data_IF_153546495174
#
_entry.id   IF_153546495174
#
_cell.length_a   1.000
_cell.length_b   1.000
_cell.length_c   1.000
_cell.angle_alpha   90.00
_cell.angle_beta   90.00
_cell.angle_gamma   90.00
#
_symmetry.space_group_name_H-M   'P 1'
#
loop_
_entity.id
_entity.type
_entity.pdbx_description
1 polymer ?
#
# COMPACT_ATOMS: atom_id res chain seq x y z
N UNK A 1 -4.76 -12.08 9.15
CA UNK A 1 -5.70 -13.29 8.69
C UNK A 1 -6.56 -12.71 8.45
N UNK A 2 -7.39 -13.47 6.95
CA UNK A 2 -8.70 -13.43 7.26
C UNK A 2 -9.02 -14.11 8.37
N UNK A 3 -10.69 -13.46 8.86
CA UNK A 3 -11.39 -14.41 9.38
C UNK A 3 -11.65 -16.23 9.19
N UNK A 4 -12.22 -15.32 7.63
CA UNK A 4 -12.67 -16.55 7.29
C UNK A 4 -12.18 -16.90 5.57
N UNK A 5 -11.64 -18.11 5.27
CA UNK A 5 -10.92 -18.33 3.95
C UNK A 5 -11.93 -19.11 2.72
N UNK A 6 -12.06 -18.45 1.73
CA UNK A 6 -12.64 -19.28 0.45
C UNK A 6 -11.65 -19.94 -0.05
N UNK A 7 -12.40 -21.05 -1.01
CA UNK A 7 -11.65 -21.91 -1.53
C UNK A 7 -10.64 -20.93 -2.83
N UNK A 8 -9.63 -21.73 -2.93
CA UNK A 8 -8.27 -21.28 -4.09
C UNK A 8 -9.05 -21.29 -5.25
N UNK A 9 -8.67 -19.64 -6.28
CA UNK A 9 -9.10 -20.33 -7.68
C UNK A 9 -7.84 -20.89 -8.87
N UNK A 10 -8.25 -21.86 -9.24
CA UNK A 10 -7.90 -22.87 -10.30
C UNK A 10 -6.36 -22.50 -10.68
N UNK A 11 -5.14 -23.21 -10.47
CA UNK A 11 -4.11 -22.75 -11.05
C UNK A 11 -4.00 -22.36 -12.53
N UNK A 12 -4.97 -23.10 -13.37
CA UNK A 12 -4.98 -22.06 -14.44
C UNK A 12 -5.65 -21.19 -15.36
N UNK A 13 -6.37 -19.98 -14.20
CA UNK A 13 -6.98 -19.14 -13.98
C UNK A 13 -5.95 -17.87 -13.65
N UNK A 14 -5.38 -17.57 -13.11
CA UNK A 14 -4.07 -17.21 -12.60
C UNK A 14 -2.63 -16.60 -12.44
N UNK A 15 -2.24 -15.72 -12.61
CA UNK A 15 -0.63 -15.67 -12.82
C UNK A 15 -0.14 -15.28 -11.56
N UNK A 16 -0.67 -14.89 -10.18
CA UNK A 16 -0.37 -14.78 -9.03
C UNK A 16 -0.91 -15.71 -8.02
N UNK A 17 -0.72 -16.11 -7.01
CA UNK A 17 -1.18 -16.27 -5.81
C UNK A 17 -2.12 -15.44 -5.11
N UNK A 18 -3.39 -15.84 -5.00
CA UNK A 18 -3.97 -15.19 -4.16
C UNK A 18 -4.80 -15.80 -3.20
N UNK A 19 -4.87 -15.61 -1.81
CA UNK A 19 -5.60 -15.90 -0.61
C UNK A 19 -6.71 -15.35 -0.73
N UNK A 20 -8.56 -16.01 -0.87
CA UNK A 20 -9.36 -15.64 -0.60
C UNK A 20 -10.11 -15.68 0.41
N UNK A 21 -10.57 -14.79 0.96
CA UNK A 21 -11.46 -15.09 2.42
C UNK A 21 -12.03 -13.74 2.77
N UNK A 22 -12.47 -13.44 3.97
CA UNK A 22 -13.33 -12.79 4.77
C UNK A 22 -12.71 -12.10 5.56
N UNK A 23 -13.07 -10.56 6.48
CA UNK A 23 -12.71 -9.61 7.48
C UNK A 23 -13.87 -9.52 8.24
N UNK A 24 -14.59 -9.72 9.12
CA UNK A 24 -16.24 -9.02 9.04
C UNK A 24 -17.34 -9.10 8.24
N UNK A 25 -17.68 -8.08 7.70
CA UNK A 25 -18.59 -8.17 6.59
C UNK A 25 -17.78 -7.84 5.50
N UNK A 26 -16.77 -8.02 5.39
CA UNK A 26 -15.70 -7.22 4.07
C UNK A 26 -14.81 -8.82 3.44
N UNK A 27 -15.11 -8.54 2.09
CA UNK A 27 -14.65 -10.01 1.34
C UNK A 27 -13.05 -8.70 0.99
N UNK A 28 -12.12 -10.07 1.13
CA UNK A 28 -10.85 -9.45 0.85
C UNK A 28 -10.37 -10.61 -0.05
N UNK A 29 -8.95 -10.12 -0.60
CA UNK A 29 -8.30 -10.74 -1.53
C UNK A 29 -6.80 -10.35 -1.10
N UNK A 30 -5.86 -10.84 -0.90
CA UNK A 30 -4.75 -11.15 -0.44
C UNK A 30 -3.53 -11.67 -1.63
N UNK A 31 -2.70 -10.80 -2.17
CA UNK A 31 -1.28 -11.29 -3.07
C UNK A 31 -0.30 -10.66 -2.44
N UNK A 32 1.20 -11.29 -2.56
CA UNK A 32 2.28 -11.21 -2.22
C UNK A 32 3.18 -11.00 -3.69
N UNK A 33 4.20 -10.68 -3.66
CA UNK A 33 5.18 -10.54 -4.85
C UNK A 33 5.74 -12.15 -4.82
N UNK A 34 6.38 -12.61 -5.75
CA UNK A 34 6.91 -13.86 -5.72
C UNK A 34 8.27 -13.46 -4.98
N UNK A 35 8.78 -15.12 -4.86
CA UNK A 35 10.24 -14.78 -3.80
C UNK A 35 10.91 -14.43 -4.43
N UNK A 36 11.58 -13.49 -3.80
CA UNK A 36 13.02 -13.05 -4.34
C UNK A 36 12.31 -11.86 -5.11
N UNK A 37 11.34 -11.49 -5.58
CA UNK A 37 11.01 -10.19 -6.43
C UNK A 37 10.61 -8.95 -5.89
N UNK A 38 10.92 -8.06 -6.24
CA UNK A 38 10.65 -6.64 -5.38
C UNK A 38 10.36 -5.08 -6.28
N UNK A 39 10.38 -4.82 -5.41
CA UNK A 39 10.44 -3.01 -6.52
C UNK A 39 8.89 -2.73 -6.91
N UNK A 40 8.55 -1.34 -7.09
CA UNK A 40 7.29 -0.57 -7.46
C UNK A 40 6.64 -1.27 -8.78
N UNK A 41 7.84 -1.96 -10.32
CA UNK A 41 7.25 -2.25 -10.88
C UNK A 41 6.59 -3.35 -11.00
N UNK A 42 7.33 -4.47 -10.34
CA UNK A 42 6.65 -5.77 -10.01
C UNK A 42 5.30 -5.67 -8.85
N UNK A 43 5.14 -4.97 -8.25
CA UNK A 43 4.30 -4.77 -7.44
C UNK A 43 3.02 -3.82 -7.90
N UNK A 44 3.36 -3.26 -9.77
CA UNK A 44 2.52 -2.76 -10.15
C UNK A 44 1.77 -3.44 -10.85
N UNK A 45 2.78 -4.23 -11.57
CA UNK A 45 2.03 -5.68 -12.24
C UNK A 45 1.23 -6.70 -11.83
N UNK A 46 1.84 -7.05 -10.15
CA UNK A 46 0.31 -7.83 -9.36
C UNK A 46 -0.51 -7.36 -9.18
N UNK A 47 -0.75 -6.06 -9.10
CA UNK A 47 -1.66 -5.36 -8.29
C UNK A 47 -2.68 -4.92 -10.02
N UNK A 48 -2.23 -4.83 -10.80
CA UNK A 48 -2.69 -4.66 -12.20
C UNK A 48 -3.90 -6.28 -12.92
N UNK A 49 -3.30 -7.11 -12.71
CA UNK A 49 -3.89 -8.78 -12.55
C UNK A 49 -4.60 -8.64 -11.53
N UNK A 50 -4.07 -8.66 -10.07
CA UNK A 50 -5.42 -8.55 -9.10
C UNK A 50 -6.69 -7.92 -9.98
N UNK A 51 -6.53 -6.28 -10.06
CA UNK A 51 -7.60 -5.49 -10.06
C UNK A 51 -8.59 -6.10 -11.79
N UNK A 52 -7.98 -6.80 -12.54
CA UNK A 52 -8.66 -7.54 -13.83
C UNK A 52 -9.26 -8.72 -13.53
N UNK A 53 -8.86 -9.75 -12.52
CA UNK A 53 -9.05 -10.83 -11.89
C UNK A 53 -10.08 -10.92 -10.95
N UNK A 54 -10.17 -9.43 -10.45
CA UNK A 54 -11.54 -8.99 -9.19
C UNK A 54 -11.81 -7.60 -9.46
N UNK A 55 -12.53 -7.57 -10.42
CA UNK A 55 -13.38 -6.28 -10.96
C UNK A 55 -13.92 -5.35 -10.41
N UNK A 56 -14.51 -6.14 -8.75
CA UNK A 56 -14.98 -5.89 -7.69
C UNK A 56 -14.47 -5.06 -6.73
N UNK A 57 -12.69 -5.13 -6.75
CA UNK A 57 -12.12 -4.56 -5.66
C UNK A 57 -12.46 -3.07 -5.63
N UNK A 58 -12.65 -2.38 -4.43
CA UNK A 58 -13.19 -1.20 -4.28
C UNK A 58 -11.81 -0.48 -3.75
N UNK A 59 -10.83 -0.94 -3.10
CA UNK A 59 -9.76 -0.04 -2.37
C UNK A 59 -9.08 -1.10 -2.14
N UNK A 60 -7.80 -0.88 -2.01
CA UNK A 60 -6.36 -1.66 -1.89
C UNK A 60 -5.52 -1.15 -0.95
N UNK A 61 -5.30 -2.10 0.24
CA UNK A 61 -3.89 -1.62 1.17
C UNK A 61 -2.60 -2.40 0.51
N UNK A 62 -1.74 -1.51 0.89
CA UNK A 62 -0.80 -1.79 0.45
C UNK A 62 0.37 -2.53 2.00
N UNK A 63 0.49 -3.18 1.65
CA UNK A 63 1.34 -3.55 3.48
C UNK A 63 2.83 -4.31 3.04
N UNK A 64 3.89 -3.33 3.60
CA UNK A 64 5.01 -3.99 3.73
C UNK A 64 6.30 -3.86 4.95
N UNK A 65 7.37 -4.11 5.18
CA UNK A 65 8.13 -3.77 5.96
C UNK A 65 8.90 -2.13 5.38
N UNK A 66 9.50 -1.85 6.29
CA UNK A 66 10.30 -0.65 5.76
C UNK A 66 11.82 -0.46 7.14
N UNK A 67 12.60 0.27 6.86
CA UNK A 67 13.51 0.90 7.66
C UNK A 67 12.89 2.32 8.44
N UNK A 68 12.95 2.68 9.72
CA UNK A 68 12.78 3.94 10.50
C UNK A 68 13.61 4.89 10.48
N UNK A 69 13.28 6.01 10.49
CA UNK A 69 14.10 7.19 10.89
C UNK A 69 13.44 8.01 11.94
N UNK A 70 14.27 7.13 13.26
CA UNK A 70 13.83 8.13 14.58
C UNK A 70 14.72 9.39 14.68
N UNK A 71 13.93 10.61 14.90
CA UNK A 71 14.36 11.66 15.58
C UNK A 71 13.27 12.17 16.48
N UNK A 72 13.82 13.71 16.50
CA UNK A 72 13.40 14.11 18.03
C UNK A 72 11.97 14.55 18.21
N UNK A 73 11.41 14.73 17.10
CA UNK A 73 9.99 14.76 17.06
C UNK A 73 9.29 13.55 16.44
N UNK A 74 9.86 12.34 16.38
CA UNK A 74 9.43 11.18 15.98
C UNK A 74 9.85 10.12 16.53
N UNK A 75 9.33 9.50 17.67
CA UNK A 75 9.95 8.71 17.96
C UNK A 75 9.76 7.11 17.12
N UNK A 76 10.76 7.00 16.30
CA UNK A 76 10.10 5.13 15.63
C UNK A 76 11.07 4.60 15.89
N UNK A 77 9.90 3.15 16.37
CA UNK A 77 10.75 2.14 16.97
C UNK A 77 10.50 0.54 16.17
N UNK A 78 11.24 -0.32 16.38
CA UNK A 78 11.46 -1.52 15.83
C UNK A 78 10.16 -1.72 16.27
N UNK A 79 9.06 -2.88 15.53
CA UNK A 79 7.61 -3.26 15.88
C UNK A 79 6.68 -2.31 15.43
N UNK A 80 6.83 -0.63 15.38
CA UNK A 80 5.84 0.12 15.08
C UNK A 80 5.40 -0.22 13.34
N UNK A 81 3.45 0.25 13.65
CA UNK A 81 3.12 0.06 12.57
C UNK A 81 2.92 1.40 12.02
N UNK A 82 3.81 2.13 11.26
CA UNK A 82 3.29 3.59 10.07
C UNK A 82 2.32 3.43 9.78
N UNK A 83 0.88 4.21 9.20
CA UNK A 83 -0.08 4.21 8.47
C UNK A 83 0.24 5.87 8.06
N UNK A 84 -0.03 5.58 6.70
CA UNK A 84 0.32 7.04 5.98
C UNK A 84 -0.63 7.60 5.80
N UNK A 85 -0.55 9.13 5.99
CA UNK A 85 -2.29 9.83 6.10
C UNK A 85 -1.84 11.34 5.13
N UNK A 86 -2.48 11.93 4.38
CA UNK A 86 -2.02 13.37 4.00
C UNK A 86 -1.53 14.26 5.29
N UNK A 87 -1.10 15.11 5.18
CA UNK A 87 -0.08 16.14 5.81
C UNK A 87 0.54 17.41 5.05
N UNK A 88 0.00 18.78 4.94
CA UNK A 88 -0.16 19.87 4.26
C UNK A 88 -0.19 19.16 2.78
N UNK A 89 1.53 19.58 2.34
CA UNK A 89 1.49 19.45 0.47
C UNK A 89 1.64 18.04 0.34
N UNK A 90 1.24 16.92 1.10
CA UNK A 90 1.82 15.63 0.97
C UNK A 90 0.46 14.66 1.01
N UNK A 91 0.36 13.94 0.13
CA UNK A 91 -0.94 12.51 0.41
C UNK A 91 -0.13 11.25 1.06
N UNK A 92 0.73 11.72 2.10
CA UNK A 92 1.07 10.21 3.14
C UNK A 92 1.89 9.70 2.57
N UNK A 93 2.10 9.44 1.27
CA UNK A 93 3.43 8.97 0.77
C UNK A 93 4.08 10.02 -0.44
N UNK A 94 5.68 10.21 0.33
CA UNK A 94 6.59 10.56 -0.97
C UNK A 94 7.08 9.75 -1.74
N UNK A 95 7.52 9.92 -3.15
CA UNK A 95 8.19 8.99 -3.35
C UNK A 95 9.16 10.09 -3.60
N UNK A 96 10.61 9.83 -3.18
CA UNK A 96 11.33 10.77 -2.79
C UNK A 96 12.40 10.95 -4.63
N UNK A 97 12.48 10.12 -5.64
CA UNK A 97 12.80 10.19 -6.87
C UNK A 97 11.97 10.94 -8.24
N UNK A 98 10.88 10.84 -7.58
CA UNK A 98 9.77 11.99 -8.08
C UNK A 98 9.67 13.30 -8.31
N UNK A 99 11.02 14.05 -9.21
CA UNK A 99 11.35 15.04 -9.31
C UNK A 99 12.10 15.34 -10.44
N UNK A 100 13.14 16.48 -10.76
CA UNK A 100 14.14 17.16 -11.60
C UNK A 100 15.04 17.37 -11.11
N UNK A 101 15.71 16.87 -11.56
CA UNK A 101 17.73 17.77 -11.13
C UNK A 101 17.51 19.28 -11.96
N UNK A 102 17.49 20.04 -11.48
CA UNK A 102 17.44 21.75 -11.56
C UNK A 102 19.43 22.27 -11.44
N UNK A 103 19.01 23.22 -12.38
CA UNK A 103 20.79 23.72 -12.23
C UNK A 103 20.96 24.11 -11.08
N UNK A 104 22.82 23.86 -10.56
CA UNK A 104 23.02 23.93 -9.38
C UNK A 104 23.20 22.55 -8.34
N UNK A 105 22.67 21.77 -8.72
CA UNK A 105 22.28 20.09 -8.11
C UNK A 105 21.66 20.10 -7.13
N UNK A 106 20.25 21.23 -7.33
CA UNK A 106 19.43 21.20 -6.78
C UNK A 106 18.22 20.04 -7.37
N UNK A 107 17.34 19.34 -6.74
CA UNK A 107 16.44 18.22 -7.04
C UNK A 107 15.24 19.35 -6.50
N UNK A 108 14.18 19.46 -7.82
CA UNK A 108 12.62 20.25 -7.79
C UNK A 108 11.54 18.87 -7.72
N UNK A 109 11.07 18.77 -6.69
CA UNK A 109 9.98 17.72 -7.03
C UNK A 109 8.88 18.33 -7.84
N UNK A 110 8.43 17.38 -8.39
CA UNK A 110 7.40 17.82 -9.57
C UNK A 110 6.24 17.47 -9.63
N UNK A 111 5.84 16.64 -8.73
CA UNK A 111 4.28 15.73 -8.17
C UNK A 111 4.43 15.44 -6.85
N UNK A 112 3.23 14.50 -7.08
CA UNK A 112 2.82 14.12 -5.42
C UNK A 112 1.81 12.68 -5.85
N UNK A 113 2.52 11.44 -5.58
CA UNK A 113 1.38 10.37 -5.17
C UNK A 113 -0.45 11.23 -5.12
N UNK A 114 -1.31 10.25 -5.28
CA UNK A 114 -2.59 10.46 -4.49
C UNK A 114 -3.00 9.95 -3.64
N UNK A 115 -4.06 10.65 -2.93
CA UNK A 115 -4.61 10.71 -1.91
C UNK A 115 -4.94 9.54 -1.17
N UNK A 116 -5.05 8.71 -0.25
CA UNK A 116 -6.29 7.74 0.21
C UNK A 116 -7.26 7.69 -0.23
N UNK A 117 -8.32 6.97 -0.17
CA UNK A 117 -9.77 6.94 -0.43
C UNK A 117 -10.32 7.54 0.88
N UNK A 118 -11.48 8.55 0.50
CA UNK A 118 -11.89 8.80 2.04
C UNK A 118 -12.57 8.31 3.06
N UNK A 119 -12.88 7.05 2.95
CA UNK A 119 -13.26 5.81 3.84
C UNK A 119 -12.37 5.53 4.34
N UNK A 120 -10.66 5.07 3.86
CA UNK A 120 -9.89 4.49 4.37
C UNK A 120 -9.23 5.93 5.45
N UNK A 121 -9.36 7.05 5.02
CA UNK A 121 -8.41 8.16 6.42
C UNK A 121 -9.80 8.41 7.05
N UNK A 122 -11.33 8.32 7.06
CA UNK A 122 -11.89 8.25 8.30
C UNK A 122 -11.48 7.03 9.02
N UNK A 123 -11.41 5.94 8.30
CA UNK A 123 -10.85 4.73 9.37
C UNK A 123 -9.44 4.95 10.28
N UNK A 124 -8.57 5.86 9.49
CA UNK A 124 -7.75 6.07 10.37
C UNK A 124 -7.49 7.12 11.22
N UNK A 125 -9.00 8.19 11.40
CA UNK A 125 -9.18 9.14 12.04
C UNK A 125 -9.82 8.23 13.08
N UNK A 126 -10.83 7.43 12.66
CA UNK A 126 -11.32 6.31 14.49
C UNK A 126 -9.82 6.17 15.13
N UNK A 127 -9.05 5.24 14.06
CA UNK A 127 -7.58 4.31 15.01
C UNK A 127 -6.93 5.60 15.83
N UNK A 128 -6.97 6.94 15.46
CA UNK A 128 -6.40 7.91 15.81
C UNK A 128 -6.60 8.38 17.63
N UNK A 129 -8.30 8.08 17.36
CA UNK A 129 -8.97 8.60 18.26
C UNK A 129 -8.98 7.35 20.13
N UNK A 130 -8.62 6.18 19.52
CA UNK A 130 -8.67 5.02 20.44
C UNK A 130 -7.24 5.05 21.05
#
# INVERSE_FOLDING_TARGET
MPDETFPSLPATTVHNAYVLGKIENHNIVLTCLPVGIYGTTSATAVVSQLQSTFPNIRYGILVGIGGGVSGKRMDIRLGDVVVSKPTGSSAGVKQYDFGKAIKGGHFQRIGMLNQPPIILLTAVSHLMAN
#
